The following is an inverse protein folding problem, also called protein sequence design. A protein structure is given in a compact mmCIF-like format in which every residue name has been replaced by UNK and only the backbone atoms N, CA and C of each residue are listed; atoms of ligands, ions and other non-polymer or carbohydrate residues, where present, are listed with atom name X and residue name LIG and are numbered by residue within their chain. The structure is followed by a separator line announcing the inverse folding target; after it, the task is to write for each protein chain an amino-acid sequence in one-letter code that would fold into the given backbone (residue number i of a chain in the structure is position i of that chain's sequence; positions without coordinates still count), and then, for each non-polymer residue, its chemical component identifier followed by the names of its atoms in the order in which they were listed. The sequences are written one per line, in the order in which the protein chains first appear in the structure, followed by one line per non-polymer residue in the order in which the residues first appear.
data_IF_044376719649
#
_entry.id   IF_044376719649
#
_cell.length_a   1.000
_cell.length_b   1.000
_cell.length_c   1.000
_cell.angle_alpha   90.00
_cell.angle_beta   90.00
_cell.angle_gamma   90.00
#
_symmetry.space_group_name_H-M   'P 1'
#
loop_
_entity.id
_entity.type
_entity.pdbx_description
1 polymer ?
#
# COMPACT_ATOMS: atom_id res chain seq x y z
N UNK A 1 1.47 -34.39 -4.68
CA UNK A 1 1.15 -32.92 -4.63
C UNK A 1 0.41 -32.58 -3.28
N UNK A 2 0.87 -31.76 -2.56
CA UNK A 2 0.62 -31.29 -1.28
C UNK A 2 -1.21 -30.81 -1.44
N UNK A 3 -2.01 -30.59 -0.44
CA UNK A 3 -2.98 -29.96 -0.65
C UNK A 3 -2.83 -28.40 -0.67
N UNK A 4 -3.48 -27.46 -1.26
CA UNK A 4 -3.49 -25.82 -0.83
C UNK A 4 -3.77 -25.70 0.60
N UNK A 5 -4.66 -26.52 1.23
CA UNK A 5 -5.07 -26.35 2.96
C UNK A 5 -3.14 -26.68 3.58
N UNK A 6 -2.75 -27.80 3.32
CA UNK A 6 -1.07 -27.62 3.67
C UNK A 6 -0.32 -26.76 4.12
N UNK A 7 -0.58 -25.69 2.86
CA UNK A 7 0.44 -24.68 2.58
C UNK A 7 0.11 -23.43 3.21
N UNK A 8 -0.92 -23.35 3.48
CA UNK A 8 -1.89 -22.22 4.06
C UNK A 8 -1.81 -22.17 5.65
N UNK A 9 -1.69 -23.48 5.92
CA UNK A 9 -1.67 -23.25 7.31
C UNK A 9 0.14 -23.99 7.82
N UNK A 10 0.76 -23.96 7.19
CA UNK A 10 2.49 -23.85 7.05
C UNK A 10 2.90 -22.24 7.71
N UNK A 11 2.03 -21.75 6.54
CA UNK A 11 2.23 -20.47 6.04
C UNK A 11 1.78 -19.79 7.54
N UNK A 12 0.72 -19.79 7.96
CA UNK A 12 -0.05 -19.38 9.39
C UNK A 12 0.71 -19.56 10.79
N UNK A 13 1.57 -20.88 10.58
CA UNK A 13 2.28 -21.63 11.64
C UNK A 13 3.66 -20.52 11.76
N UNK A 14 4.41 -20.73 10.71
CA UNK A 14 5.65 -19.93 10.51
C UNK A 14 5.71 -18.48 10.85
N UNK A 15 4.19 -18.00 10.67
CA UNK A 15 3.82 -16.30 10.96
C UNK A 15 3.53 -16.03 12.53
N UNK A 16 3.44 -17.10 13.05
CA UNK A 16 2.72 -16.97 14.27
C UNK A 16 3.82 -17.38 14.98
N UNK A 17 4.51 -18.09 15.11
CA UNK A 17 6.50 -18.53 15.20
C UNK A 17 6.77 -16.94 15.09
N UNK A 18 6.52 -16.10 13.95
CA UNK A 18 7.39 -14.96 13.81
C UNK A 18 7.02 -13.76 14.80
N UNK A 19 6.34 -14.03 15.70
CA UNK A 19 5.80 -13.08 16.38
C UNK A 19 4.89 -12.29 16.18
N UNK A 20 4.08 -12.17 14.67
CA UNK A 20 3.35 -11.54 14.60
C UNK A 20 1.72 -11.61 15.40
N UNK A 21 1.67 -10.29 15.95
CA UNK A 21 0.59 -9.75 16.52
C UNK A 21 -0.91 -9.33 16.56
N UNK A 22 -0.76 -9.51 14.90
CA UNK A 22 -2.28 -9.41 14.46
C UNK A 22 -3.45 -10.28 14.60
N UNK A 23 -4.63 -10.05 13.69
CA UNK A 23 -5.58 -10.90 13.72
C UNK A 23 -5.65 -11.91 12.85
N UNK A 24 -5.97 -13.38 12.57
CA UNK A 24 -6.07 -13.71 10.88
C UNK A 24 -7.29 -14.87 11.19
N UNK A 25 -8.15 -14.75 9.95
CA UNK A 25 -9.09 -15.14 10.10
C UNK A 25 -9.67 -15.96 8.84
N UNK A 26 -9.54 -17.50 8.86
CA UNK A 26 -9.79 -17.85 7.80
C UNK A 26 -11.23 -18.24 7.62
N UNK A 27 -12.31 -18.02 8.74
CA UNK A 27 -13.51 -18.31 8.84
C UNK A 27 -14.39 -18.07 7.25
N UNK A 28 -14.93 -18.58 6.63
CA UNK A 28 -16.10 -18.81 5.47
C UNK A 28 -16.71 -16.99 5.22
N UNK A 29 -17.45 -16.89 6.59
CA UNK A 29 -18.07 -15.70 6.99
C UNK A 29 -17.20 -14.32 6.61
N UNK A 30 -16.18 -14.40 7.32
CA UNK A 30 -15.37 -13.35 7.08
C UNK A 30 -14.66 -13.33 5.92
N UNK A 31 -14.11 -14.11 5.06
CA UNK A 31 -13.49 -14.45 3.79
C UNK A 31 -14.97 -13.64 2.47
N UNK A 32 -15.59 -14.02 2.73
CA UNK A 32 -17.01 -13.50 1.97
C UNK A 32 -17.26 -12.37 1.92
N UNK A 33 -16.91 -11.35 3.47
CA UNK A 33 -17.00 -10.08 3.70
C UNK A 33 -15.82 -9.29 2.71
N UNK A 34 -14.10 -9.72 2.93
CA UNK A 34 -13.36 -9.55 1.98
C UNK A 34 -13.23 -10.00 0.82
N UNK A 35 -14.22 -10.60 -0.07
CA UNK A 35 -14.35 -11.32 -1.61
C UNK A 35 -14.48 -10.16 -2.52
N UNK A 36 -14.95 -9.12 -1.65
CA UNK A 36 -15.55 -8.02 -3.12
C UNK A 36 -14.81 -7.20 -2.65
N UNK A 37 -14.88 -5.99 -3.76
CA UNK A 37 -14.65 -4.60 -3.41
C UNK A 37 -15.86 -4.26 -4.53
N UNK A 38 -15.21 -2.61 -4.47
CA UNK A 38 -16.21 -2.03 -5.58
C UNK A 38 -16.17 -1.92 -6.84
N UNK A 39 -15.67 -3.20 -7.53
CA UNK A 39 -15.47 -3.68 -8.92
C UNK A 39 -16.66 -4.81 -9.37
N UNK A 40 -17.07 -5.39 -10.24
CA UNK A 40 -17.73 -6.45 -10.64
C UNK A 40 -16.97 -7.57 -10.31
N UNK A 41 -15.61 -7.72 -9.76
CA UNK A 41 -15.29 -8.99 -9.48
C UNK A 41 -15.77 -9.57 -8.05
N UNK A 42 -15.68 -10.85 -8.18
CA UNK A 42 -15.53 -11.23 -6.76
C UNK A 42 -14.50 -12.79 -6.57
N UNK A 43 -13.97 -12.42 -5.59
CA UNK A 43 -12.32 -13.80 -5.32
C UNK A 43 -12.15 -13.52 -3.69
N UNK A 44 -12.92 -14.92 -3.66
CA UNK A 44 -12.63 -15.27 -2.28
C UNK A 44 -11.43 -15.72 -1.60
N UNK A 45 -10.80 -15.01 -0.80
CA UNK A 45 -9.62 -15.30 -0.42
C UNK A 45 -9.37 -16.67 1.03
N UNK A 46 -8.29 -17.07 0.41
CA UNK A 46 -8.10 -18.64 1.88
C UNK A 46 -8.11 -17.81 3.14
N UNK A 47 -7.54 -16.97 3.10
CA UNK A 47 -7.58 -16.22 4.64
C UNK A 47 -7.38 -14.68 4.43
N UNK A 48 -7.59 -13.67 5.70
CA UNK A 48 -7.58 -12.37 5.82
C UNK A 48 -6.24 -12.21 7.40
N UNK A 49 -5.68 -11.63 6.98
CA UNK A 49 -4.51 -11.34 7.69
C UNK A 49 -5.05 -9.44 8.45
N UNK A 50 -4.86 -8.87 9.54
CA UNK A 50 -5.39 -7.52 10.30
C UNK A 50 -3.58 -7.41 10.94
N UNK A 51 -2.60 -7.02 10.08
CA UNK A 51 -1.33 -6.43 11.39
C UNK A 51 -2.13 -5.15 11.92
N UNK A 52 -1.45 -5.45 13.44
CA UNK A 52 -1.31 -4.92 14.54
C UNK A 52 -0.67 -3.35 14.25
N UNK A 53 0.73 -3.72 13.82
CA UNK A 53 1.75 -2.59 13.74
C UNK A 53 2.25 -2.63 12.59
N UNK A 54 3.73 -2.14 11.90
CA UNK A 54 4.51 -2.40 10.83
C UNK A 54 4.75 -3.41 10.74
N UNK A 55 5.65 -4.28 12.23
CA UNK A 55 6.19 -5.34 12.49
C UNK A 55 5.54 -6.75 12.00
N UNK A 56 4.36 -6.15 12.16
CA UNK A 56 3.60 -7.44 11.57
C UNK A 56 3.64 -7.48 9.88
N UNK A 57 3.63 -6.60 9.34
CA UNK A 57 3.84 -6.43 8.07
C UNK A 57 4.99 -7.01 7.71
N UNK A 58 6.09 -6.53 7.93
CA UNK A 58 7.63 -7.34 7.67
C UNK A 58 7.31 -9.00 7.88
N UNK A 59 6.83 -9.25 8.85
CA UNK A 59 6.91 -10.67 9.52
C UNK A 59 5.92 -11.17 8.25
N UNK A 60 4.59 -10.66 7.79
CA UNK A 60 3.84 -11.11 6.76
C UNK A 60 4.88 -11.25 5.22
N UNK A 61 5.59 -10.38 5.14
CA UNK A 61 6.05 -10.30 3.92
C UNK A 61 7.01 -11.09 4.04
N UNK A 62 8.05 -11.29 5.43
CA UNK A 62 9.67 -12.22 5.06
C UNK A 62 8.42 -13.57 5.30
N UNK A 63 7.68 -14.12 5.89
CA UNK A 63 7.15 -15.45 5.61
C UNK A 63 6.66 -15.72 4.18
N UNK A 64 6.45 -15.00 3.99
CA UNK A 64 6.20 -15.25 2.03
C UNK A 64 7.39 -15.05 1.18
N UNK A 65 8.24 -14.26 1.32
CA UNK A 65 9.59 -14.61 0.49
C UNK A 65 10.62 -15.83 1.22
N UNK A 66 10.53 -16.09 2.20
CA UNK A 66 11.00 -17.78 2.48
C UNK A 66 10.42 -18.95 2.22
N UNK A 67 9.38 -18.54 1.76
CA UNK A 67 8.39 -19.79 1.05
C UNK A 67 9.66 -20.04 -0.12
N UNK A 68 10.02 -21.31 -0.34
CA UNK A 68 10.45 -22.30 -1.93
C UNK A 68 9.92 -22.16 -2.98
N UNK A 69 8.33 -22.47 -2.75
CA UNK A 69 7.21 -22.58 -3.70
C UNK A 69 6.36 -21.92 -4.09
N UNK A 70 6.61 -20.24 -3.90
CA UNK A 70 5.44 -19.38 -4.38
C UNK A 70 4.18 -19.62 -4.54
N UNK A 71 3.69 -20.92 -3.53
CA UNK A 71 2.10 -21.01 -3.33
C UNK A 71 1.42 -19.92 -2.56
N UNK A 72 2.04 -18.76 -2.10
CA UNK A 72 1.08 -17.84 -0.98
C UNK A 72 1.39 -16.49 -1.75
N UNK A 73 0.49 -15.84 -2.34
CA UNK A 73 0.20 -14.32 -2.67
C UNK A 73 -0.19 -13.98 -1.81
N UNK A 74 0.06 -12.24 -1.80
CA UNK A 74 -0.60 -11.76 -0.47
C UNK A 74 -0.97 -10.26 -1.21
N UNK A 75 -2.23 -10.01 -1.19
CA UNK A 75 -2.60 -8.46 -1.50
C UNK A 75 -2.99 -7.66 -0.18
N UNK A 76 -1.97 -6.58 -0.15
CA UNK A 76 -2.40 -5.07 0.47
C UNK A 76 -4.37 -4.68 0.60
N UNK A 77 -4.75 -4.73 1.24
CA UNK A 77 -6.53 -3.99 1.18
C UNK A 77 -6.70 -3.08 2.13
N UNK A 78 -6.98 -1.93 1.68
CA UNK A 78 -7.98 -0.68 2.45
C UNK A 78 -9.05 -1.18 2.66
N UNK A 79 -9.86 0.31 1.90
CA UNK A 79 -11.40 0.39 2.12
C UNK A 79 -11.81 -0.34 0.99
N UNK A 80 -11.30 -1.04 0.69
CA UNK A 80 -12.15 -1.88 -0.92
C UNK A 80 -12.63 -0.85 -1.84
N UNK A 81 -12.47 0.54 -2.27
CA UNK A 81 -13.31 1.33 -3.04
C UNK A 81 -12.51 0.95 -4.19
N UNK A 82 -11.33 0.48 -4.83
CA UNK A 82 -11.16 0.23 -6.26
C UNK A 82 -12.04 -0.20 -6.91
N UNK A 83 -11.86 0.58 -8.22
CA UNK A 83 -13.17 -0.40 -9.11
C UNK A 83 -11.93 -1.51 -9.83
N UNK A 84 -11.29 -2.00 -10.28
CA UNK A 84 -10.66 -2.85 -10.70
C UNK A 84 -10.19 -4.03 -10.09
N UNK A 85 -10.84 -4.66 -9.49
CA UNK A 85 -10.29 -5.91 -8.57
C UNK A 85 -8.89 -5.91 -7.80
N UNK A 86 -8.46 -4.56 -7.21
CA UNK A 86 -6.81 -4.49 -7.20
C UNK A 86 -6.61 -5.04 -5.34
N UNK A 87 -8.29 -4.99 -4.61
CA UNK A 87 -7.79 -5.86 -3.42
C UNK A 87 -7.79 -6.76 -3.05
N UNK A 88 -8.44 -7.34 -4.00
CA UNK A 88 -8.84 -8.98 -3.75
C UNK A 88 -7.73 -10.23 -4.60
N UNK A 89 -7.88 -10.78 -4.04
CA UNK A 89 -7.02 -12.74 -4.07
C UNK A 89 -7.38 -13.74 -3.86
N UNK A 90 -7.32 -14.65 -4.29
CA UNK A 90 -7.28 -16.12 -3.86
C UNK A 90 -6.18 -16.19 -2.52
N UNK A 91 -5.21 -16.03 -2.46
CA UNK A 91 -4.58 -16.64 -1.21
C UNK A 91 -4.73 -15.66 -0.30
N UNK A 92 -3.98 -15.08 0.54
CA UNK A 92 -3.95 -13.94 1.84
C UNK A 92 -4.39 -12.60 1.15
N UNK A 93 -5.44 -11.95 1.47
CA UNK A 93 -5.41 -10.43 1.85
C UNK A 93 -4.82 -9.85 3.01
N UNK A 94 -3.78 -9.21 3.18
CA UNK A 94 -3.42 -8.23 4.08
C UNK A 94 -4.43 -7.28 4.30
N UNK A 95 -5.42 -6.60 5.44
CA UNK A 95 -6.22 -5.27 5.73
C UNK A 95 -5.16 -4.70 6.74
N UNK A 96 -5.14 -3.38 5.98
CA UNK A 96 -3.92 -2.53 6.88
C UNK A 96 -5.32 -1.32 7.69
N UNK A 97 -6.88 -1.86 7.24
CA UNK A 97 -7.40 -0.65 7.91
C UNK A 97 -8.11 -0.68 9.16
N UNK A 98 -8.12 -2.45 9.69
CA UNK A 98 -8.77 -2.54 11.30
C UNK A 98 -8.04 -1.95 12.18
N UNK A 99 -6.54 -1.87 12.09
CA UNK A 99 -5.76 -1.53 13.52
C UNK A 99 -4.48 0.10 12.76
N UNK A 100 -4.07 -0.39 11.90
CA UNK A 100 -3.13 0.61 11.39
C UNK A 100 -3.88 2.20 10.92
N UNK A 101 -4.63 2.43 11.71
CA UNK A 101 -5.19 3.82 10.94
C UNK A 101 -5.22 5.24 12.12
N UNK A 102 -3.76 4.88 12.62
CA UNK A 102 -3.69 6.09 13.45
C UNK A 102 -3.07 7.36 12.53
N UNK A 103 -3.47 8.73 13.15
CA UNK A 103 -2.55 9.80 12.74
C UNK A 103 -1.29 9.82 13.73
N UNK A 104 0.04 9.26 13.39
CA UNK A 104 0.93 9.16 14.14
C UNK A 104 2.06 10.88 14.07
N UNK A 105 1.31 11.45 14.10
CA UNK A 105 2.08 13.50 14.08
C UNK A 105 1.85 14.09 13.18
N UNK A 106 1.62 15.16 13.75
CA UNK A 106 1.28 16.32 12.89
C UNK A 106 2.20 17.62 13.06
N UNK A 107 2.93 18.50 11.94
CA UNK A 107 3.53 19.51 12.58
C UNK A 107 2.60 20.65 11.64
N UNK A 108 2.15 21.36 12.22
CA UNK A 108 1.25 22.74 11.80
C UNK A 108 2.59 23.51 11.42
N UNK A 109 3.50 23.84 11.68
CA UNK A 109 4.45 24.76 10.99
C UNK A 109 4.62 24.20 9.49
N UNK A 110 5.18 23.18 9.12
CA UNK A 110 5.54 22.83 8.13
C UNK A 110 4.29 21.94 7.12
N UNK A 111 3.21 21.80 7.79
CA UNK A 111 1.70 21.11 7.47
C UNK A 111 1.99 20.22 6.88
N UNK A 112 3.20 18.99 7.82
CA UNK A 112 2.71 17.68 7.50
C UNK A 112 2.79 17.27 8.01
N UNK A 113 1.47 15.55 7.68
CA UNK A 113 1.14 14.72 8.75
C UNK A 113 1.69 13.63 8.64
N UNK A 114 1.87 12.69 9.53
CA UNK A 114 2.50 11.38 9.19
C UNK A 114 0.76 10.26 9.97
N UNK A 115 0.71 9.51 8.89
CA UNK A 115 -0.29 8.86 9.12
C UNK A 115 -0.23 6.89 8.73
N UNK A 116 -0.51 6.57 9.31
CA UNK A 116 -0.67 4.98 9.19
C UNK A 116 -1.87 4.49 7.70
N UNK A 117 -1.79 3.56 6.84
CA UNK A 117 -2.42 3.13 5.44
C UNK A 117 -3.91 3.01 5.86
N UNK A 118 -3.77 2.98 6.83
CA UNK A 118 -5.20 2.51 7.29
C UNK A 118 -5.95 3.70 7.20
N UNK A 119 -5.40 4.92 7.85
CA UNK A 119 -6.53 6.18 8.13
C UNK A 119 -7.27 6.60 6.77
N UNK A 120 -8.49 6.70 7.05
CA UNK A 120 -9.58 7.24 6.11
C UNK A 120 -9.75 8.64 5.65
N UNK A 121 -9.87 8.85 4.43
CA UNK A 121 -9.34 10.42 4.28
C UNK A 121 -10.44 11.13 4.92
N UNK A 122 -11.64 11.16 5.43
CA UNK A 122 -12.81 11.75 6.29
C UNK A 122 -12.17 11.77 7.08
N UNK A 123 -11.80 11.49 7.83
CA UNK A 123 -11.57 10.94 9.47
C UNK A 123 -9.71 12.20 9.27
N UNK A 124 -8.94 11.98 8.48
CA UNK A 124 -7.90 12.70 7.82
C UNK A 124 -8.35 14.16 7.94
N UNK A 125 -9.32 14.42 7.49
CA UNK A 125 -9.72 15.97 7.11
C UNK A 125 -10.80 16.48 7.86
N UNK A 126 -11.38 15.71 9.03
CA UNK A 126 -12.03 16.29 9.91
C UNK A 126 -11.17 16.41 10.94
N UNK A 127 -9.72 15.71 11.03
CA UNK A 127 -8.45 15.66 12.44
C UNK A 127 -7.79 17.62 11.22
N UNK A 128 -7.82 17.32 10.39
CA UNK A 128 -7.20 18.78 9.62
C UNK A 128 -7.86 19.94 9.80
N UNK A 129 -9.23 20.03 10.10
CA UNK A 129 -10.23 20.69 10.05
C UNK A 129 -9.79 22.29 10.96
N UNK A 130 -9.81 21.96 12.13
CA UNK A 130 -9.42 23.29 13.17
C UNK A 130 -8.17 23.89 12.61
N UNK A 131 -7.46 23.53 11.94
CA UNK A 131 -6.01 24.19 11.59
C UNK A 131 -6.24 25.13 10.10
N UNK A 132 -7.55 24.70 9.41
CA UNK A 132 -8.00 25.55 8.07
C UNK A 132 -7.36 24.77 6.95
N UNK A 133 -7.05 23.37 7.38
CA UNK A 133 -6.34 22.18 6.17
C UNK A 133 -6.91 21.42 5.78
N UNK A 134 -6.75 20.51 4.49
CA UNK A 134 -7.41 19.74 4.28
C UNK A 134 -6.13 18.56 3.10
N UNK A 135 -6.98 17.41 3.24
CA UNK A 135 -5.94 16.40 2.27
C UNK A 135 -6.92 16.44 0.97
N UNK A 136 -5.91 17.24 -0.21
CA UNK A 136 -7.07 17.89 -1.27
C UNK A 136 -7.37 16.86 -1.98
N UNK A 137 -6.53 15.64 -2.64
CA UNK A 137 -7.20 14.50 -2.97
C UNK A 137 -8.56 14.26 -2.95
N UNK A 138 -9.60 14.29 -3.48
CA UNK A 138 -10.91 14.27 -2.93
C UNK A 138 -11.89 13.29 -3.65
N UNK A 139 -11.56 11.87 -3.68
CA UNK A 139 -12.20 10.75 -4.00
C UNK A 139 -13.93 10.18 -3.90
N UNK A 140 -14.41 10.49 -4.25
CA UNK A 140 -15.96 9.90 -4.62
C UNK A 140 -16.22 9.12 -2.90
N UNK A 141 -15.25 8.33 -2.73
CA UNK A 141 -15.45 7.76 -1.44
C UNK A 141 -14.54 7.68 -0.49
N UNK A 142 -14.19 8.71 -0.03
CA UNK A 142 -13.93 9.58 0.96
C UNK A 142 -14.03 8.96 2.22
N UNK A 143 -15.26 8.68 2.55
CA UNK A 143 -15.76 8.05 4.06
C UNK A 143 -15.43 6.54 4.16
N UNK A 144 -14.63 6.10 2.83
CA UNK A 144 -13.79 4.56 3.01
C UNK A 144 -12.72 4.40 2.55
N UNK A 145 -12.26 5.44 1.98
CA UNK A 145 -11.02 5.39 0.95
C UNK A 145 -10.08 5.58 2.13
N UNK A 146 -8.89 4.94 2.11
CA UNK A 146 -7.94 4.95 3.37
C UNK A 146 -6.69 5.68 2.38
N UNK A 147 -5.59 5.92 2.96
CA UNK A 147 -4.47 6.90 2.88
C UNK A 147 -3.65 6.07 1.92
N UNK A 148 -3.48 4.93 2.44
CA UNK A 148 -2.53 4.09 1.74
C UNK A 148 -3.39 3.09 0.57
N UNK A 149 -4.05 3.42 0.06
CA UNK A 149 -5.04 2.71 -0.81
C UNK A 149 -4.91 3.86 -1.84
N UNK A 150 -5.36 5.14 -1.37
CA UNK A 150 -4.96 6.42 -2.24
C UNK A 150 -3.35 6.39 -3.16
N UNK A 151 -2.89 6.36 -2.40
CA UNK A 151 -1.47 6.19 -2.57
C UNK A 151 -0.93 5.27 -3.47
N UNK A 152 -1.48 3.95 -2.98
CA UNK A 152 -1.05 2.75 -4.08
C UNK A 152 -1.75 3.02 -5.45
N UNK A 153 -2.76 4.06 -5.58
CA UNK A 153 -3.56 4.04 -6.86
C UNK A 153 -3.53 5.59 -7.76
N UNK A 154 -2.44 6.69 -6.82
CA UNK A 154 -2.12 7.58 -7.26
C UNK A 154 -3.70 8.45 -7.44
N UNK A 155 -4.40 8.32 -6.50
CA UNK A 155 -5.65 8.53 -6.45
C UNK A 155 -5.92 10.16 -6.86
N UNK A 156 -7.02 10.32 -7.73
CA UNK A 156 -7.42 11.55 -8.04
C UNK A 156 -8.91 11.79 -7.58
N UNK A 157 -9.26 13.00 -7.89
CA UNK A 157 -11.31 12.88 -7.77
C UNK A 157 -12.04 14.24 -8.07
N UNK A 158 -12.99 14.88 -7.80
CA UNK A 158 -13.52 16.06 -8.28
C UNK A 158 -12.25 17.50 -7.44
N UNK A 159 -12.01 17.97 -8.53
CA UNK A 159 -10.95 18.94 -8.38
C UNK A 159 -9.55 18.54 -8.64
N UNK A 160 -9.32 17.51 -8.93
CA UNK A 160 -7.84 17.13 -9.36
C UNK A 160 -7.26 17.74 -10.43
N UNK A 161 -8.06 18.57 -11.36
CA UNK A 161 -7.75 20.31 -12.57
C UNK A 161 -6.63 20.99 -11.33
N UNK A 162 -7.31 21.20 -10.45
CA UNK A 162 -6.76 21.83 -9.22
C UNK A 162 -6.24 21.97 -8.59
N UNK A 163 -5.87 20.77 -7.68
CA UNK A 163 -5.11 19.57 -6.81
C UNK A 163 -4.25 19.04 -7.01
N UNK A 164 -4.29 18.67 -8.61
CA UNK A 164 -3.65 17.25 -9.03
C UNK A 164 -4.28 16.09 -8.18
N UNK A 165 -3.39 14.97 -7.91
CA UNK A 165 -3.15 13.86 -7.24
C UNK A 165 -2.44 13.62 -6.40
N UNK A 166 -2.71 12.64 -5.42
CA UNK A 166 -2.38 12.08 -4.16
C UNK A 166 -0.53 12.45 -4.27
N UNK A 167 -0.52 12.04 -4.92
CA UNK A 167 1.42 12.01 -5.50
C UNK A 167 1.89 13.03 -5.39
N UNK A 168 1.03 14.13 -5.50
CA UNK A 168 1.65 15.52 -5.14
C UNK A 168 1.33 16.26 -4.11
N UNK A 169 0.83 15.15 -2.97
CA UNK A 169 0.74 15.77 -1.44
C UNK A 169 1.95 14.52 -0.73
N UNK A 170 2.44 13.76 -1.31
CA UNK A 170 3.59 12.79 -0.50
C UNK A 170 4.86 13.12 -0.06
N UNK A 171 5.18 13.10 0.98
CA UNK A 171 6.61 13.66 1.19
C UNK A 171 7.71 12.47 1.07
N UNK A 172 7.17 11.55 1.82
CA UNK A 172 7.76 10.63 1.62
C UNK A 172 6.61 9.47 2.40
N UNK A 173 7.25 7.98 1.84
CA UNK A 173 6.94 6.73 2.36
C UNK A 173 7.92 5.83 3.09
N UNK A 174 7.15 5.29 3.85
CA UNK A 174 7.99 3.95 4.59
C UNK A 174 7.16 2.61 4.27
N UNK A 175 7.95 1.74 3.25
CA UNK A 175 7.28 0.60 2.97
C UNK A 175 8.16 -0.43 3.27
N UNK A 176 7.60 -1.68 3.01
CA UNK A 176 8.07 -3.04 2.76
C UNK A 176 8.33 -3.48 1.60
N UNK A 177 9.37 -3.96 1.44
CA UNK A 177 9.58 -4.37 0.41
C UNK A 177 9.65 -5.83 0.53
N UNK A 178 9.69 -6.55 -1.05
CA UNK A 178 9.74 -7.70 -1.55
C UNK A 178 10.34 -9.07 -0.71
N UNK A 179 11.56 -8.39 -0.06
CA UNK A 179 12.28 -9.26 0.53
C UNK A 179 12.25 -9.27 2.10
N UNK A 180 11.15 -8.81 2.88
CA UNK A 180 10.77 -8.03 3.96
C UNK A 180 11.59 -6.90 4.60
N UNK A 181 12.31 -6.28 4.08
CA UNK A 181 13.18 -5.11 4.33
C UNK A 181 12.49 -3.74 4.03
N UNK A 182 12.50 -3.04 5.73
CA UNK A 182 11.70 -1.42 5.45
C UNK A 182 12.29 -0.52 4.40
N UNK A 183 12.13 0.10 3.91
CA UNK A 183 12.97 1.33 3.01
C UNK A 183 11.87 2.60 3.25
N UNK A 184 12.65 3.62 3.27
CA UNK A 184 12.16 4.91 3.67
C UNK A 184 11.96 5.66 2.30
N UNK A 185 11.47 6.21 1.18
CA UNK A 185 11.05 6.55 -0.08
C UNK A 185 11.01 8.13 0.13
N UNK A 186 11.65 8.76 -0.51
CA UNK A 186 11.74 9.96 -0.73
C UNK A 186 12.56 10.67 -1.28
N UNK A 187 12.68 12.00 -1.90
CA UNK A 187 13.25 13.07 -2.25
C UNK A 187 14.62 12.75 -2.33
N UNK A 188 15.41 12.09 -3.56
CA UNK A 188 16.34 11.69 -3.32
C UNK A 188 17.45 12.42 -4.43
N UNK A 189 18.15 12.98 -4.16
CA UNK A 189 19.52 13.85 -4.98
C UNK A 189 19.55 13.03 -6.18
N UNK A 190 19.49 13.18 -7.62
CA UNK A 190 20.20 12.65 -8.48
C UNK A 190 22.04 11.74 -8.23
N UNK A 191 22.36 12.43 -7.98
CA UNK A 191 23.86 12.36 -7.77
C UNK A 191 24.50 11.27 -6.33
N UNK A 192 23.12 11.34 -5.87
CA UNK A 192 23.66 10.26 -4.65
C UNK A 192 22.51 8.91 -5.01
N UNK A 193 22.02 8.99 -6.40
CA UNK A 193 21.76 7.75 -6.97
C UNK A 193 22.83 7.04 -7.25
N UNK A 194 23.52 5.83 -7.12
CA UNK A 194 24.53 4.86 -7.41
C UNK A 194 24.31 3.74 -7.74
N UNK A 195 25.31 2.99 -8.66
CA UNK A 195 25.54 1.66 -9.34
C UNK A 195 26.26 0.94 -8.16
N UNK A 196 26.91 1.67 -7.66
CA UNK A 196 27.88 0.53 -6.95
C UNK A 196 28.03 0.78 -5.51
N UNK A 197 28.15 -0.81 -4.83
CA UNK A 197 28.09 -0.71 -3.62
C UNK A 197 27.19 -1.43 -2.76
N UNK A 198 27.52 -2.61 -1.34
CA UNK A 198 26.29 -3.02 -1.08
C UNK A 198 24.98 -2.02 -1.00
N UNK A 199 24.38 -1.97 -1.94
CA UNK A 199 23.28 -1.67 -1.81
C UNK A 199 22.01 -2.46 -0.85
N UNK A 200 21.31 -1.82 -0.66
CA UNK A 200 20.02 -2.07 0.21
C UNK A 200 19.04 -2.86 -1.64
N UNK A 201 17.80 -2.93 -1.45
CA UNK A 201 16.92 -3.82 -2.32
C UNK A 201 16.12 -2.50 -2.99
N UNK A 202 16.08 -1.72 -1.96
CA UNK A 202 15.48 -0.24 -2.20
C UNK A 202 16.07 0.65 -2.50
N UNK A 203 17.50 1.08 -2.58
CA UNK A 203 18.72 1.63 -3.51
C UNK A 203 18.70 1.54 -4.80
N UNK A 204 19.04 -0.10 -4.84
CA UNK A 204 18.81 -0.47 -6.22
C UNK A 204 17.63 -0.82 -7.16
N UNK A 205 16.57 -0.51 -6.53
CA UNK A 205 15.07 -0.35 -7.18
C UNK A 205 14.84 1.31 -7.61
N UNK A 206 15.23 1.99 -6.44
CA UNK A 206 15.64 3.53 -6.88
C UNK A 206 16.35 3.90 -7.96
N UNK A 207 17.69 3.21 -8.36
CA UNK A 207 18.20 3.66 -9.30
C UNK A 207 18.06 3.03 -10.45
N UNK A 208 17.42 1.93 -10.64
CA UNK A 208 17.01 0.64 -11.97
C UNK A 208 15.51 1.46 -12.28
N UNK A 209 14.90 2.07 -11.37
CA UNK A 209 13.84 3.00 -12.07
C UNK A 209 14.24 4.55 -12.41
N UNK A 210 15.14 5.25 -11.94
CA UNK A 210 15.21 6.24 -12.69
C UNK A 210 16.24 6.17 -13.41
N UNK A 211 17.33 4.91 -14.00
CA UNK A 211 17.84 4.43 -15.16
C UNK A 211 16.89 4.07 -16.34
N UNK A 212 15.73 3.30 -16.09
CA UNK A 212 15.02 3.08 -17.31
C UNK A 212 14.15 4.70 -17.43
N UNK A 213 13.51 5.29 -16.56
CA UNK A 213 13.11 6.80 -17.16
C UNK A 213 13.99 7.34 -17.65
N UNK A 214 15.14 7.45 -17.58
CA UNK A 214 16.57 8.56 -18.51
C UNK A 214 16.52 7.68 -20.12
N UNK A 215 16.87 6.30 -20.04
CA UNK A 215 17.32 5.26 -21.24
C UNK A 215 15.92 5.64 -22.15
N UNK A 216 14.54 5.80 -21.75
CA UNK A 216 13.28 6.06 -22.14
C UNK A 216 12.56 7.08 -22.01
N UNK A 217 13.01 8.17 -22.01
CA UNK A 217 12.66 9.23 -21.72
C UNK A 217 12.31 9.70 -22.82
N UNK A 218 12.46 10.15 -23.91
CA UNK A 218 11.54 10.70 -25.40
C UNK A 218 10.45 10.15 -25.78
N UNK A 219 10.59 8.29 -25.37
CA UNK A 219 9.39 7.77 -25.30
C UNK A 219 7.98 8.04 -24.94
N UNK A 220 8.77 8.15 -23.58
CA UNK A 220 7.74 8.43 -22.75
C UNK A 220 7.29 9.85 -22.44
N UNK A 221 7.85 10.63 -22.87
CA UNK A 221 7.24 12.12 -23.73
C UNK A 221 6.55 12.29 -24.61
N UNK A 222 6.57 11.15 -25.30
CA UNK A 222 6.56 11.11 -26.71
C UNK A 222 4.59 10.47 -26.54
N UNK A 223 4.80 9.08 -25.74
CA UNK A 223 3.47 8.58 -25.65
C UNK A 223 2.54 9.12 -24.09
N UNK A 224 3.29 9.48 -23.38
CA UNK A 224 2.62 9.93 -22.09
C UNK A 224 2.52 11.47 -22.11
N UNK A 225 2.23 12.40 -22.54
CA UNK A 225 2.12 13.75 -22.95
C UNK A 225 1.50 14.45 -21.48
N UNK A 226 1.69 15.44 -21.21
CA UNK A 226 1.39 16.05 -19.27
C UNK A 226 0.06 16.10 -19.71
N UNK A 227 -0.99 15.24 -19.35
CA UNK A 227 -2.18 15.69 -19.49
C UNK A 227 -2.93 16.18 -18.09
N UNK A 228 -3.10 17.47 -17.73
CA UNK A 228 -3.95 17.77 -16.43
C UNK A 228 -5.18 17.64 -16.55
N UNK A 229 -5.48 15.94 -16.62
CA UNK A 229 -6.52 15.17 -16.17
C UNK A 229 -6.50 13.96 -15.20
N UNK A 230 -6.97 14.08 -14.31
CA UNK A 230 -7.56 13.04 -13.43
C UNK A 230 -7.92 11.99 -14.59
N UNK A 231 -7.82 11.09 -14.23
CA UNK A 231 -8.15 9.63 -15.01
C UNK A 231 -8.94 9.27 -14.15
#
# INVERSE_FOLDING_TARGET
MLNSEDYLSRFLAALKQSGFKGDCETAYGARIVAATDNSIYQVIPEAILYPANAEDINSIVTSVAQQSDNTISITPRGGGTGTNGQSLNHSVIVDTSRYLNNIIHFDETSRQVCVEPGVVLDQLNEFLKPYGLFFPANVSTSSRATIGGMVATDASGKGSRIYGKTSAYIEQLEIVLADGSDYCVRPTPIDKLSKSGEQSLGDRLQYEVYSAVIQHRDEIERVFPDLNRGL
#
